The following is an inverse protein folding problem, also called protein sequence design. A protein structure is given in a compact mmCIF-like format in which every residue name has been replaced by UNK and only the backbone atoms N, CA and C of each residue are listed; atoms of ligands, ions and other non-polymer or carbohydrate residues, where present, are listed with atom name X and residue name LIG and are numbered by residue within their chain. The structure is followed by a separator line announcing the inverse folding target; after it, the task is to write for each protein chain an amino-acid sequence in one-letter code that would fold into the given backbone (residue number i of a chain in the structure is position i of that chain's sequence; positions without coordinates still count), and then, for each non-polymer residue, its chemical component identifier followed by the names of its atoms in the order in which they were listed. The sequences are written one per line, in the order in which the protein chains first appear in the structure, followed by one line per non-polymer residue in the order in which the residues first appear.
data_IF_201855105609
#
_entry.id   IF_201855105609
#
_cell.length_a   1.000
_cell.length_b   1.000
_cell.length_c   1.000
_cell.angle_alpha   90.00
_cell.angle_beta   90.00
_cell.angle_gamma   90.00
#
_symmetry.space_group_name_H-M   'P 1'
#
loop_
_entity.id
_entity.type
_entity.pdbx_description
1 polymer ?
#
# COMPACT_ATOMS: atom_id res chain seq x y z
N UNK A 1 2.05 26.71 14.56
CA UNK A 1 1.36 26.68 13.24
C UNK A 1 0.16 26.09 13.47
N UNK A 2 -0.96 26.80 13.49
CA UNK A 2 -2.37 26.46 13.90
C UNK A 2 -2.71 25.63 12.13
N UNK A 3 -3.69 24.35 12.53
CA UNK A 3 -4.26 23.71 11.47
C UNK A 3 -5.89 24.57 11.61
N UNK A 4 -6.26 25.25 10.24
CA UNK A 4 -7.83 25.70 10.47
C UNK A 4 -8.78 24.84 9.37
N UNK A 5 -9.37 23.37 10.04
CA UNK A 5 -10.36 22.99 9.29
C UNK A 5 -11.66 23.77 9.38
N UNK A 6 -11.76 24.20 8.23
CA UNK A 6 -13.27 24.38 8.24
C UNK A 6 -14.45 23.62 7.63
N UNK A 7 -14.52 22.79 8.34
CA UNK A 7 -15.26 20.90 8.56
C UNK A 7 -15.04 20.39 9.47
N UNK A 8 -16.31 19.34 9.78
CA UNK A 8 -16.32 18.42 10.62
C UNK A 8 -15.40 17.18 10.52
N UNK A 9 -14.92 17.15 8.83
CA UNK A 9 -14.35 16.13 8.18
C UNK A 9 -12.87 16.63 7.75
N UNK A 10 -11.92 15.75 8.39
CA UNK A 10 -9.92 16.29 7.71
C UNK A 10 -10.08 15.55 6.86
N UNK A 11 -9.73 15.97 5.52
CA UNK A 11 -9.89 14.92 4.34
C UNK A 11 -7.53 14.98 4.37
N UNK A 12 -7.22 14.13 3.75
CA UNK A 12 -6.03 13.95 3.37
C UNK A 12 -5.35 15.18 2.39
N UNK A 13 -5.88 15.99 2.08
CA UNK A 13 -5.24 17.68 1.67
C UNK A 13 -5.22 18.28 2.88
N UNK A 14 -5.32 18.50 4.22
CA UNK A 14 -5.63 19.32 5.12
C UNK A 14 -4.19 18.89 6.10
N UNK A 15 -3.86 17.41 5.87
CA UNK A 15 -2.29 17.68 6.90
C UNK A 15 -1.46 18.24 5.94
N UNK A 16 -0.33 18.80 7.19
CA UNK A 16 0.47 19.21 6.87
C UNK A 16 1.54 18.47 6.18
N UNK A 17 2.46 18.58 5.36
CA UNK A 17 3.34 17.74 5.04
C UNK A 17 4.29 17.31 5.81
N UNK A 18 4.78 17.67 6.85
CA UNK A 18 5.13 17.10 8.12
C UNK A 18 4.76 15.92 8.81
N UNK A 19 3.19 15.40 8.76
CA UNK A 19 2.44 14.43 8.55
C UNK A 19 2.58 13.05 8.05
N UNK A 20 2.50 13.60 6.55
CA UNK A 20 2.62 12.96 5.17
C UNK A 20 4.20 12.32 5.23
N UNK A 21 5.25 13.08 6.36
CA UNK A 21 6.58 12.58 5.74
C UNK A 21 6.65 11.56 6.78
N UNK A 22 5.79 11.19 7.88
CA UNK A 22 5.74 10.33 9.40
C UNK A 22 5.81 9.10 9.04
N UNK A 23 4.88 8.45 7.81
CA UNK A 23 4.55 7.65 7.26
C UNK A 23 5.98 7.01 6.59
N UNK A 24 7.24 7.56 6.57
CA UNK A 24 8.77 7.40 6.18
C UNK A 24 9.30 6.33 7.45
N UNK A 25 9.33 5.27 6.97
CA UNK A 25 10.47 4.32 7.36
C UNK A 25 10.55 3.18 6.94
N UNK A 26 11.82 2.60 6.28
CA UNK A 26 12.64 2.84 5.72
C UNK A 26 12.95 2.77 4.26
N UNK A 27 13.65 2.96 3.52
CA UNK A 27 14.55 2.85 2.35
C UNK A 27 15.14 1.52 2.33
N UNK A 28 15.40 0.75 1.28
CA UNK A 28 16.22 1.34 0.00
C UNK A 28 15.78 1.46 -1.20
N UNK A 29 16.51 2.70 -1.18
CA UNK A 29 17.03 3.15 -2.75
C UNK A 29 16.10 2.09 -4.23
N UNK A 30 15.57 2.64 -4.94
CA UNK A 30 14.97 2.35 -6.42
C UNK A 30 13.56 1.58 -6.40
N UNK A 31 12.48 1.55 -5.40
CA UNK A 31 11.19 0.92 -5.40
C UNK A 31 10.47 1.78 -6.69
N UNK A 32 10.72 1.72 -8.08
CA UNK A 32 10.37 2.15 -9.22
C UNK A 32 8.44 2.67 -8.99
N UNK A 33 8.25 3.89 -9.41
CA UNK A 33 6.53 3.81 -9.10
C UNK A 33 5.51 2.92 -9.27
N UNK A 34 6.18 1.95 -10.11
CA UNK A 34 5.49 0.84 -10.72
C UNK A 34 5.32 -0.38 -9.52
N UNK A 35 6.90 -0.55 -8.80
CA UNK A 35 6.51 -1.39 -7.84
C UNK A 35 5.78 -1.01 -6.71
N UNK A 36 5.54 0.02 -5.95
CA UNK A 36 5.07 0.73 -5.39
C UNK A 36 3.44 0.50 -5.50
N UNK A 37 2.95 0.94 -7.05
CA UNK A 37 1.72 0.79 -7.29
C UNK A 37 1.03 -1.10 -7.27
N UNK A 38 2.28 -1.76 -7.23
CA UNK A 38 2.30 -3.31 -7.39
C UNK A 38 1.77 -3.69 -5.68
N UNK A 39 2.53 -3.55 -5.25
CA UNK A 39 2.36 -3.63 -4.17
C UNK A 39 1.19 -3.15 -2.92
N UNK A 40 0.64 -1.86 -3.46
CA UNK A 40 -0.46 -1.37 -3.21
C UNK A 40 -2.19 -2.52 -3.65
N UNK A 41 -1.71 -2.61 -4.77
CA UNK A 41 -2.98 -3.78 -5.53
C UNK A 41 -2.41 -5.08 -5.02
N UNK A 42 -1.45 -5.46 -4.31
CA UNK A 42 -1.27 -6.98 -3.47
C UNK A 42 -2.16 -6.40 -2.46
N UNK A 43 -1.53 -5.78 -1.95
CA UNK A 43 -2.20 -5.76 -0.70
C UNK A 43 -3.17 -5.26 0.12
N UNK A 44 -3.93 -4.75 -1.11
CA UNK A 44 -5.43 -4.05 -1.97
C UNK A 44 -6.50 -5.81 -1.53
N UNK A 45 -5.95 -6.92 -2.67
CA UNK A 45 -6.66 -7.99 -2.89
C UNK A 45 -6.24 -8.66 -1.64
N UNK A 46 -4.99 -8.66 -0.44
CA UNK A 46 -4.72 -9.62 0.05
C UNK A 46 -5.90 -9.16 1.45
N UNK A 47 -6.25 -8.24 1.10
CA UNK A 47 -7.43 -7.15 2.61
C UNK A 47 -8.62 -7.85 2.46
N UNK A 48 -8.80 -7.73 1.25
CA UNK A 48 -10.46 -8.02 0.37
C UNK A 48 -10.54 -9.45 0.60
N UNK A 49 -9.50 -10.15 0.41
CA UNK A 49 -9.66 -11.35 0.66
C UNK A 49 -9.32 -12.59 2.41
N UNK A 50 -9.14 -11.53 3.07
CA UNK A 50 -8.52 -11.97 4.56
C UNK A 50 -7.50 -12.60 4.35
N UNK A 51 -6.75 -12.16 3.81
CA UNK A 51 -5.31 -12.93 3.83
C UNK A 51 -4.58 -14.10 3.03
N UNK A 52 -5.98 -14.12 2.14
CA UNK A 52 -5.91 -15.74 1.55
C UNK A 52 -5.11 -15.67 0.02
N UNK A 53 -4.20 -15.92 0.09
CA UNK A 53 -3.62 -15.70 -1.25
C UNK A 53 -3.87 -16.56 -2.63
N UNK A 54 -4.93 -17.45 -2.27
CA UNK A 54 -5.63 -17.82 -3.83
C UNK A 54 -6.95 -17.23 -4.32
N UNK A 55 -7.74 -16.89 -3.22
CA UNK A 55 -8.79 -15.75 -3.98
C UNK A 55 -8.21 -14.29 -4.25
N UNK A 56 -6.84 -14.01 -3.42
CA UNK A 56 -6.21 -12.66 -3.91
C UNK A 56 -5.71 -12.93 -5.30
N UNK A 57 -4.85 -13.71 -5.54
CA UNK A 57 -4.14 -14.28 -6.67
C UNK A 57 -5.12 -14.61 -7.88
N UNK A 58 -6.62 -14.81 -7.40
CA UNK A 58 -7.39 -14.86 -8.69
C UNK A 58 -8.37 -13.62 -8.99
N UNK A 59 -8.25 -12.70 -7.66
CA UNK A 59 -9.01 -11.22 -7.78
C UNK A 59 -7.90 -10.56 -8.90
N UNK A 60 -6.89 -10.63 -8.58
CA UNK A 60 -5.85 -9.72 -9.43
C UNK A 60 -5.49 -10.40 -10.74
N UNK A 61 -6.31 -11.63 -11.00
CA UNK A 61 -6.14 -11.93 -12.50
C UNK A 61 -4.64 -12.67 -12.45
N UNK A 62 -4.08 -13.10 -11.63
CA UNK A 62 -2.47 -13.90 -11.67
C UNK A 62 -2.18 -15.31 -10.97
N UNK A 63 -1.53 -15.81 -11.66
CA UNK A 63 -1.23 -16.92 -10.88
C UNK A 63 -0.65 -16.86 -9.16
N UNK A 64 -1.55 -18.13 -8.65
CA UNK A 64 -0.93 -17.98 -7.08
C UNK A 64 0.80 -17.77 -6.98
N UNK A 65 1.62 -18.16 -7.80
CA UNK A 65 2.99 -18.63 -8.09
C UNK A 65 3.50 -17.31 -7.87
N UNK A 66 3.02 -16.50 -9.32
CA UNK A 66 3.13 -15.10 -9.48
C UNK A 66 2.98 -14.40 -8.35
N UNK A 67 2.05 -14.34 -7.38
CA UNK A 67 2.10 -13.73 -6.13
C UNK A 67 2.49 -13.88 -5.16
N UNK A 68 3.25 -15.03 -4.84
CA UNK A 68 4.24 -15.25 -4.32
C UNK A 68 5.42 -14.96 -4.07
N UNK A 69 5.51 -14.55 -5.44
CA UNK A 69 6.83 -14.37 -6.08
C UNK A 69 6.91 -12.50 -5.37
N UNK A 70 6.10 -11.91 -5.85
CA UNK A 70 6.06 -10.65 -5.74
C UNK A 70 5.76 -10.13 -4.21
N UNK A 71 5.09 -10.98 -3.79
CA UNK A 71 5.10 -10.72 -2.26
C UNK A 71 6.33 -10.70 -1.72
N UNK A 72 7.47 -12.26 -1.70
CA UNK A 72 8.41 -12.38 -1.75
C UNK A 72 9.34 -11.14 -2.39
N UNK A 73 9.51 -10.71 -3.29
CA UNK A 73 10.23 -9.47 -3.95
C UNK A 73 10.03 -8.35 -3.41
N UNK A 74 8.35 -7.99 -3.25
CA UNK A 74 8.31 -6.51 -2.58
C UNK A 74 8.34 -6.48 -0.82
N UNK A 75 8.77 -8.04 -0.48
CA UNK A 75 9.15 -8.11 1.13
C UNK A 75 7.40 -7.81 1.80
N UNK A 76 6.13 -8.33 1.28
CA UNK A 76 4.87 -7.62 1.23
C UNK A 76 4.57 -8.21 2.54
N UNK A 77 4.02 -8.02 3.76
CA UNK A 77 3.44 -8.28 4.86
C UNK A 77 2.46 -8.59 5.39
N UNK A 78 1.67 -9.46 5.42
CA UNK A 78 -0.06 -9.18 5.22
C UNK A 78 -0.37 -10.28 6.65
#
# INVERSE_FOLDING_TARGET
MVALAEGPILTVADLPDELKQTVAKPEPATETLLNQKTKQTILFALTETKGKIAPAAKLLGIGRNTLYRKIKELDIKY
#
